data_IF_010629107522
#
_entry.id   IF_010629107522
#
_cell.length_a   1.000
_cell.length_b   1.000
_cell.length_c   1.000
_cell.angle_alpha   90.00
_cell.angle_beta   90.00
_cell.angle_gamma   90.00
#
_symmetry.space_group_name_H-M   'P 1'
#
loop_
_entity.id
_entity.type
_entity.pdbx_description
1 polymer ?
#
# COMPACT_ATOMS: atom_id res chain seq x y z
N UNK A 1 -27.35 1.16 -77.38
CA UNK A 1 -27.29 2.31 -77.16
C UNK A 1 -28.70 2.35 -76.81
N UNK A 2 -28.79 2.68 -75.72
CA UNK A 2 -30.42 2.98 -74.93
C UNK A 2 -30.23 3.73 -73.58
N UNK A 3 -30.94 5.10 -73.28
CA UNK A 3 -30.28 5.78 -72.26
C UNK A 3 -31.21 5.17 -70.90
N UNK A 4 -30.25 5.50 -70.25
CA UNK A 4 -30.18 5.52 -68.48
C UNK A 4 -31.27 6.99 -68.19
N UNK A 5 -32.73 5.91 -68.06
CA UNK A 5 -33.42 7.38 -67.20
C UNK A 5 -33.24 7.66 -65.42
N UNK A 6 -33.04 8.94 -65.11
CA UNK A 6 -32.41 9.58 -63.81
C UNK A 6 -34.21 9.13 -63.07
N UNK A 7 -34.04 8.52 -61.91
CA UNK A 7 -35.48 8.89 -61.24
C UNK A 7 -34.75 9.79 -59.64
N UNK A 8 -35.15 10.56 -59.84
CA UNK A 8 -34.94 12.08 -58.61
C UNK A 8 -35.64 11.69 -57.14
N UNK A 9 -35.15 10.59 -56.30
CA UNK A 9 -36.20 10.93 -54.88
C UNK A 9 -35.35 11.94 -53.73
N UNK A 10 -36.08 12.91 -53.82
CA UNK A 10 -35.95 13.85 -52.93
C UNK A 10 -35.87 13.14 -51.50
N UNK A 11 -34.79 13.18 -50.48
CA UNK A 11 -34.32 13.02 -49.43
C UNK A 11 -34.58 14.24 -48.77
N UNK A 12 -35.47 14.70 -47.90
CA UNK A 12 -35.56 15.53 -46.73
C UNK A 12 -34.67 15.72 -45.48
N UNK A 13 -33.42 16.52 -45.65
CA UNK A 13 -32.32 16.43 -44.86
C UNK A 13 -32.63 17.02 -43.78
N UNK A 14 -32.67 16.41 -42.90
CA UNK A 14 -32.72 16.96 -41.19
C UNK A 14 -31.52 16.59 -40.68
N UNK A 15 -30.94 18.38 -40.62
CA UNK A 15 -30.09 18.70 -40.01
C UNK A 15 -29.43 18.35 -38.55
N UNK A 16 -29.30 17.29 -38.33
CA UNK A 16 -28.84 16.90 -36.76
C UNK A 16 -27.67 16.91 -36.51
N UNK A 17 -27.29 18.59 -36.02
CA UNK A 17 -26.35 18.89 -35.66
C UNK A 17 -25.54 17.64 -34.79
N UNK A 18 -24.14 17.12 -35.37
CA UNK A 18 -23.07 16.38 -35.17
C UNK A 18 -22.28 17.04 -34.38
N UNK A 19 -22.19 17.11 -32.84
CA UNK A 19 -21.46 17.50 -31.88
C UNK A 19 -20.18 16.34 -32.13
N UNK A 20 -19.01 17.89 -32.75
CA UNK A 20 -17.39 16.88 -33.26
C UNK A 20 -17.02 17.29 -31.74
N UNK A 21 -16.76 16.28 -31.06
CA UNK A 21 -15.92 15.84 -29.88
C UNK A 21 -14.50 15.87 -30.94
N UNK A 22 -14.34 17.02 -30.13
CA UNK A 22 -12.94 17.52 -30.62
C UNK A 22 -12.06 16.98 -29.65
N UNK A 23 -10.59 16.15 -29.82
CA UNK A 23 -10.01 16.07 -28.40
C UNK A 23 -9.50 16.91 -28.00
N UNK A 24 -9.86 17.33 -26.83
CA UNK A 24 -8.59 18.06 -26.37
C UNK A 24 -7.62 17.95 -25.75
N UNK A 25 -6.75 18.52 -26.08
CA UNK A 25 -5.40 17.61 -26.09
C UNK A 25 -4.96 18.63 -24.50
N UNK A 26 -5.73 18.69 -23.98
CA UNK A 26 -5.36 19.55 -22.36
C UNK A 26 -4.73 18.27 -21.38
N UNK A 27 -3.69 18.24 -21.33
CA UNK A 27 -1.96 17.86 -20.78
C UNK A 27 -3.05 17.03 -19.21
N UNK A 28 -2.94 16.50 -19.24
CA UNK A 28 -3.70 15.15 -17.87
C UNK A 28 -3.16 15.96 -16.41
N UNK A 29 -3.71 17.15 -16.10
CA UNK A 29 -4.02 17.59 -14.59
C UNK A 29 -4.40 16.40 -13.98
N UNK A 30 -3.20 15.48 -13.05
CA UNK A 30 -3.62 14.76 -12.48
C UNK A 30 -4.53 15.18 -11.36
N UNK A 31 -5.83 14.92 -10.95
CA UNK A 31 -6.83 15.12 -10.31
C UNK A 31 -6.18 15.48 -8.91
N UNK A 32 -6.15 16.68 -8.62
CA UNK A 32 -5.05 17.20 -7.46
C UNK A 32 -6.19 16.71 -6.13
N UNK A 33 -6.22 15.23 -5.53
CA UNK A 33 -7.02 14.64 -4.28
C UNK A 33 -6.83 15.82 -3.20
N UNK A 34 -8.03 16.56 -3.09
CA UNK A 34 -8.02 17.75 -2.23
C UNK A 34 -7.59 16.57 -1.40
N UNK A 35 -6.27 17.40 -0.48
CA UNK A 35 -6.70 16.86 1.27
C UNK A 35 -7.75 17.05 2.34
N UNK A 36 -8.43 16.29 2.66
CA UNK A 36 -9.46 16.31 3.77
C UNK A 36 -8.81 17.12 4.89
N UNK A 37 -9.64 18.01 5.57
CA UNK A 37 -9.59 18.23 6.97
C UNK A 37 -9.23 17.46 7.95
N UNK A 38 -7.83 17.62 8.62
CA UNK A 38 -7.27 16.96 9.27
C UNK A 38 -8.31 16.87 10.54
N UNK A 39 -9.10 15.00 11.01
CA UNK A 39 -9.81 14.61 12.17
C UNK A 39 -8.78 13.98 13.34
N UNK A 40 -9.01 13.95 14.54
CA UNK A 40 -8.62 13.19 15.28
C UNK A 40 -8.98 11.72 15.27
N UNK A 41 -8.02 10.49 15.01
CA UNK A 41 -8.42 9.29 14.95
C UNK A 41 -9.51 8.68 15.80
N UNK A 42 -10.28 7.94 15.33
CA UNK A 42 -11.43 7.38 15.99
C UNK A 42 -10.83 5.94 16.23
N UNK A 43 -10.59 5.76 17.65
CA UNK A 43 -10.01 4.32 18.13
C UNK A 43 -11.09 3.69 17.97
N UNK A 44 -11.11 2.60 17.18
CA UNK A 44 -12.17 1.53 17.06
C UNK A 44 -11.94 0.28 18.32
N UNK A 45 -12.85 0.16 19.04
CA UNK A 45 -12.33 -1.03 19.75
C UNK A 45 -12.33 -2.69 19.43
N UNK A 46 -11.24 -2.97 20.43
CA UNK A 46 -10.71 -4.23 19.86
C UNK A 46 -9.19 -3.53 18.85
N UNK A 47 -8.99 -2.77 18.49
CA UNK A 47 -7.70 -2.09 17.21
C UNK A 47 -6.58 -1.39 18.48
N UNK A 48 -6.34 -1.85 19.58
CA UNK A 48 -5.65 -0.87 20.17
C UNK A 48 -3.90 -0.92 19.88
N UNK A 49 -3.64 -2.13 18.98
CA UNK A 49 -2.32 -2.54 18.66
C UNK A 49 -1.96 -1.46 17.91
N UNK A 50 -1.21 -1.79 16.82
CA UNK A 50 0.12 -1.43 15.86
C UNK A 50 -0.36 -1.79 14.61
N UNK A 51 -0.65 -1.12 13.49
CA UNK A 51 -0.26 -1.95 11.78
C UNK A 51 1.14 -1.95 11.65
N UNK A 52 1.17 -2.95 11.33
CA UNK A 52 2.72 -3.16 11.07
C UNK A 52 2.77 -3.77 9.30
N UNK A 53 3.11 -3.18 9.10
CA UNK A 53 3.03 -3.52 7.49
C UNK A 53 4.55 -4.17 7.28
N UNK A 54 4.64 -5.53 6.35
CA UNK A 54 5.99 -6.03 5.90
C UNK A 54 5.49 -6.02 4.15
N UNK A 55 7.01 -5.38 3.74
CA UNK A 55 6.52 -5.95 2.33
C UNK A 55 7.61 -6.55 1.57
N UNK A 56 7.37 -7.94 0.65
CA UNK A 56 8.18 -8.60 0.27
C UNK A 56 7.95 -8.23 -1.90
N UNK A 57 9.08 -9.24 -2.28
CA UNK A 57 9.30 -8.73 -3.54
C UNK A 57 8.71 -9.68 -4.86
N UNK A 58 8.40 -9.71 -5.53
CA UNK A 58 8.30 -10.31 -6.89
C UNK A 58 7.86 -11.70 -6.99
N UNK A 59 7.26 -12.03 -6.09
CA UNK A 59 6.40 -13.50 -5.96
C UNK A 59 5.32 -13.47 -6.22
N UNK A 60 4.69 -14.66 -7.13
CA UNK A 60 3.10 -14.66 -6.96
C UNK A 60 3.37 -15.66 -5.78
N UNK A 61 1.30 -15.52 -6.11
CA UNK A 61 0.56 -16.08 -4.67
C UNK A 61 0.66 -17.79 -5.14
N UNK A 62 0.42 -18.16 -6.15
CA UNK A 62 1.57 -19.46 -6.63
C UNK A 62 2.56 -20.41 -6.31
N UNK A 63 3.81 -19.09 -6.23
CA UNK A 63 4.73 -19.65 -5.76
C UNK A 63 5.18 -20.03 -3.81
N UNK A 64 4.34 -18.99 -3.54
CA UNK A 64 4.41 -18.74 -1.84
C UNK A 64 3.33 -19.52 -0.95
N UNK A 65 2.07 -19.37 -1.76
CA UNK A 65 0.98 -20.42 -1.23
C UNK A 65 0.29 -21.49 -1.76
N UNK A 66 1.01 -21.68 -2.76
CA UNK A 66 0.37 -23.21 -3.99
C UNK A 66 1.51 -24.35 -3.05
N UNK A 67 1.22 -25.87 -3.82
CA UNK A 67 2.37 -27.07 -3.36
C UNK A 67 3.42 -26.74 -2.90
N UNK A 68 3.97 -26.96 -2.02
CA UNK A 68 5.17 -26.58 -1.91
C UNK A 68 5.99 -25.48 -1.90
N UNK A 69 4.91 -24.96 -1.71
CA UNK A 69 5.68 -23.45 -0.85
C UNK A 69 6.22 -23.29 0.37
N UNK A 70 6.88 -21.87 0.63
CA UNK A 70 7.47 -21.85 2.25
C UNK A 70 6.93 -22.06 3.27
N UNK A 71 7.97 -23.11 4.19
CA UNK A 71 6.97 -23.62 5.88
C UNK A 71 6.55 -22.27 6.14
N UNK A 72 7.24 -21.71 6.94
CA UNK A 72 6.86 -20.82 7.95
C UNK A 72 5.89 -19.74 7.18
N UNK A 73 5.34 -19.20 6.15
CA UNK A 73 4.78 -18.52 5.57
C UNK A 73 3.27 -19.36 5.64
N UNK A 74 3.18 -20.70 5.35
CA UNK A 74 2.26 -21.71 5.33
C UNK A 74 1.38 -22.05 6.68
N UNK A 75 2.36 -21.33 7.30
CA UNK A 75 1.88 -21.80 9.38
C UNK A 75 1.47 -20.09 9.46
N UNK A 76 1.99 -19.24 8.83
CA UNK A 76 1.44 -18.11 9.01
C UNK A 76 -0.08 -18.01 8.00
N UNK A 77 -0.44 -18.34 7.15
CA UNK A 77 -1.47 -18.32 5.99
C UNK A 77 -2.33 -19.26 6.95
N UNK A 78 -2.36 -20.47 7.78
CA UNK A 78 -3.28 -21.41 8.87
C UNK A 78 -3.58 -20.70 9.83
N UNK A 79 -2.72 -19.49 10.42
CA UNK A 79 -3.05 -19.10 11.85
C UNK A 79 -3.73 -17.64 11.44
N UNK A 80 -3.27 -17.06 10.15
CA UNK A 80 -3.83 -15.82 10.09
C UNK A 80 -5.58 -15.84 8.47
N UNK A 81 -5.86 -14.78 8.30
CA UNK A 81 -6.45 -14.78 7.07
C UNK A 81 -5.50 -14.47 5.25
N UNK A 82 -6.08 -14.97 4.36
CA UNK A 82 -5.18 -14.78 3.15
C UNK A 82 -6.37 -14.48 2.15
N UNK A 83 -6.04 -13.64 1.68
CA UNK A 83 -6.61 -12.87 0.12
C UNK A 83 -6.25 -13.53 -0.67
N UNK A 84 -6.70 -14.28 -1.67
CA UNK A 84 -6.41 -15.17 -2.74
C UNK A 84 -6.31 -14.45 -4.32
N UNK A 85 -7.48 -13.77 -3.74
CA UNK A 85 -7.84 -12.60 -5.04
C UNK A 85 -7.34 -11.30 -4.93
N UNK A 86 -6.18 -10.90 -4.54
CA UNK A 86 -5.72 -9.60 -4.54
C UNK A 86 -4.55 -9.65 -5.40
N UNK A 87 -4.76 -8.21 -5.74
CA UNK A 87 -4.02 -7.72 -6.94
C UNK A 87 -3.41 -6.61 -6.71
N UNK A 88 -2.10 -6.03 -7.74
CA UNK A 88 -1.17 -5.64 -7.55
C UNK A 88 -2.19 -3.96 -8.07
N UNK A 89 -1.39 -2.99 -8.22
CA UNK A 89 -2.03 -1.99 -9.33
C UNK A 89 -1.92 -2.21 -10.84
N UNK A 90 -1.87 -3.03 -11.05
CA UNK A 90 -0.87 -3.60 -12.49
C UNK A 90 0.05 -2.12 -13.37
N UNK A 91 0.86 -1.34 -12.28
CA UNK A 91 1.80 -0.36 -12.67
C UNK A 91 3.13 -1.63 -12.03
N UNK A 92 4.36 -0.97 -12.79
CA UNK A 92 5.16 -1.43 -12.22
C UNK A 92 6.55 -0.48 -12.80
N UNK A 93 7.74 -0.55 -12.42
CA UNK A 93 8.05 -1.90 -11.78
C UNK A 93 7.72 -1.39 -10.09
N UNK A 94 8.65 -2.01 -9.48
CA UNK A 94 7.90 -1.72 -7.54
C UNK A 94 7.99 -0.63 -7.09
N UNK A 95 9.09 1.03 -7.31
CA UNK A 95 8.52 1.64 -6.94
C UNK A 95 6.94 2.28 -6.58
N UNK A 96 6.70 2.56 -8.14
CA UNK A 96 5.09 2.81 -8.42
C UNK A 96 3.79 2.06 -7.11
N UNK A 97 4.11 0.07 -7.02
CA UNK A 97 3.58 -0.04 -6.22
C UNK A 97 3.81 0.70 -4.43
N UNK A 98 5.08 0.64 -4.29
CA UNK A 98 5.52 0.94 -3.13
C UNK A 98 4.73 2.61 -2.56
N UNK A 99 4.93 3.47 -3.40
CA UNK A 99 4.01 4.65 -3.55
C UNK A 99 2.61 4.40 -3.47
N UNK A 100 1.85 3.89 -4.07
CA UNK A 100 0.48 3.23 -4.00
C UNK A 100 0.06 3.19 -2.41
N UNK A 101 0.71 1.91 -2.14
CA UNK A 101 0.67 1.91 -0.58
C UNK A 101 0.86 2.38 0.50
N UNK A 102 1.40 3.68 0.17
CA UNK A 102 1.09 4.46 1.05
C UNK A 102 0.34 6.10 0.91
N UNK A 103 0.03 5.96 -0.53
CA UNK A 103 -0.70 7.52 -0.89
C UNK A 103 -2.09 7.10 -1.71
N UNK A 104 -2.29 5.93 -2.21
CA UNK A 104 -3.43 4.86 -3.29
C UNK A 104 -3.05 6.00 -4.59
N UNK A 105 -2.02 5.96 -4.84
CA UNK A 105 -1.38 6.37 -6.39
C UNK A 105 -0.04 6.46 -6.47
N UNK A 106 0.95 6.43 -7.56
CA UNK A 106 1.99 6.21 -8.07
C UNK A 106 2.51 7.51 -8.41
N UNK A 107 1.77 8.70 -8.51
CA UNK A 107 1.88 9.73 -9.14
C UNK A 107 2.46 10.51 -10.07
N UNK A 108 2.51 8.99 -10.51
CA UNK A 108 3.17 9.14 -12.00
C UNK A 108 4.26 8.51 -12.48
N UNK A 109 4.67 7.98 -11.52
CA UNK A 109 5.77 7.17 -11.11
C UNK A 109 5.99 5.81 -12.05
N UNK A 110 6.66 5.79 -12.94
CA UNK A 110 6.60 4.24 -13.68
C UNK A 110 8.28 3.65 -14.30
N UNK A 111 9.43 4.07 -13.35
CA UNK A 111 10.78 3.53 -12.95
C UNK A 111 11.03 3.15 -11.70
N UNK A 112 12.14 2.81 -11.48
CA UNK A 112 12.73 2.74 -9.67
C UNK A 112 13.73 3.97 -9.77
N UNK A 113 13.76 4.82 -9.96
CA UNK A 113 15.01 5.97 -9.66
C UNK A 113 14.82 6.22 -8.41
N UNK A 114 16.05 6.22 -7.73
CA UNK A 114 16.21 7.08 -6.70
C UNK A 114 15.86 8.42 -6.44
N UNK A 115 14.92 8.82 -4.72
CA UNK A 115 14.90 10.01 -4.75
C UNK A 115 15.34 11.27 -5.03
N UNK A 116 16.42 11.09 -5.52
CA UNK A 116 17.04 12.91 -5.98
C UNK A 116 16.45 12.67 -7.62
N UNK A 117 15.88 11.95 -8.16
CA UNK A 117 14.84 12.22 -9.34
C UNK A 117 13.22 12.42 -9.67
N UNK A 118 12.91 11.71 -8.45
CA UNK A 118 11.50 11.75 -7.99
C UNK A 118 11.11 12.40 -6.61
N UNK A 119 10.63 13.67 -6.87
CA UNK A 119 10.54 14.78 -6.44
C UNK A 119 8.94 15.05 -5.88
N UNK A 120 8.20 14.28 -5.05
CA UNK A 120 6.72 14.06 -4.61
C UNK A 120 6.35 15.74 -3.76
N UNK A 121 6.29 16.49 -4.32
CA UNK A 121 4.94 17.66 -3.59
C UNK A 121 3.87 17.44 -3.30
N UNK A 122 3.29 16.48 -2.32
CA UNK A 122 2.50 16.13 -2.06
C UNK A 122 2.43 15.64 -0.84
N UNK A 123 1.60 16.31 0.30
CA UNK A 123 1.03 15.74 1.65
C UNK A 123 -0.32 14.85 1.79
N UNK A 124 -0.32 14.25 0.75
CA UNK A 124 -1.82 13.23 0.44
C UNK A 124 -1.35 11.95 0.30
N UNK A 125 -0.68 11.57 1.95
CA UNK A 125 -0.39 10.21 2.16
C UNK A 125 -0.50 9.80 3.49
N UNK A 126 -0.35 8.38 3.76
CA UNK A 126 -0.63 7.98 4.74
C UNK A 126 -0.15 8.14 6.92
N UNK A 127 1.37 9.04 6.03
CA UNK A 127 2.13 9.21 7.22
C UNK A 127 1.87 10.72 7.43
N UNK A 128 1.12 11.37 6.80
CA UNK A 128 0.40 12.72 7.20
C UNK A 128 -0.59 12.76 7.81
N UNK A 129 -1.68 11.84 7.42
CA UNK A 129 -2.83 11.47 7.95
C UNK A 129 -2.76 11.35 9.54
N UNK A 130 -1.93 10.43 9.24
CA UNK A 130 -1.41 9.66 11.31
C UNK A 130 -0.74 10.59 11.85
N UNK A 131 -0.20 11.91 11.35
CA UNK A 131 0.90 12.31 12.80
C UNK A 131 -0.37 13.72 12.81
N UNK A 132 -1.20 13.67 11.62
CA UNK A 132 -2.43 14.49 12.15
C UNK A 132 -3.39 14.19 12.92
N UNK A 133 -3.57 12.87 13.02
CA UNK A 133 -4.22 12.25 14.04
C UNK A 133 -4.15 11.95 15.78
N UNK A 134 -3.02 12.37 15.41
CA UNK A 134 -1.94 12.52 16.58
C UNK A 134 -1.50 10.99 17.05
N UNK A 135 -1.30 9.95 15.68
CA UNK A 135 -0.88 8.78 15.83
C UNK A 135 0.81 8.90 15.66
N UNK A 136 1.48 7.70 15.86
CA UNK A 136 2.79 7.64 15.45
C UNK A 136 3.07 6.95 14.69
N UNK A 137 4.36 6.81 13.94
CA UNK A 137 4.50 5.98 12.79
C UNK A 137 6.25 5.74 12.82
N UNK A 138 6.59 4.51 12.13
CA UNK A 138 8.04 4.57 11.33
C UNK A 138 8.57 3.45 10.52
N UNK A 139 9.03 3.50 9.74
CA UNK A 139 9.58 2.81 8.65
C UNK A 139 11.03 2.75 9.31
N UNK A 140 11.46 0.93 9.23
CA UNK A 140 12.20 0.20 9.63
C UNK A 140 13.43 -0.33 7.93
N UNK A 141 13.63 0.12 7.28
CA UNK A 141 14.77 -0.42 6.18
C UNK A 141 15.78 -1.17 6.74
N UNK A 142 16.03 -2.37 6.13
CA UNK A 142 17.30 -3.20 6.63
C UNK A 142 17.99 -3.23 5.54
N UNK A 143 19.45 -2.90 6.38
CA UNK A 143 20.49 -2.40 5.51
C UNK A 143 20.77 -0.92 5.32
N UNK A 144 19.97 -0.37 5.32
CA UNK A 144 20.19 1.64 5.35
C UNK A 144 21.12 1.77 5.84
N UNK A 145 21.51 1.63 6.99
CA UNK A 145 22.47 2.15 7.76
C UNK A 145 22.31 3.38 8.46
N UNK A 146 22.73 4.70 7.68
CA UNK A 146 22.12 6.01 8.65
C UNK A 146 20.19 6.29 8.09
N UNK A 147 19.93 6.98 9.05
CA UNK A 147 18.63 6.93 8.79
C UNK A 147 18.29 8.07 7.57
N UNK A 148 17.00 7.87 7.01
CA UNK A 148 16.88 9.08 5.72
C UNK A 148 17.54 8.55 4.75
N UNK A 149 18.20 7.69 4.36
CA UNK A 149 18.49 6.94 3.00
C UNK A 149 17.94 7.25 1.74
N UNK A 150 18.49 8.46 0.88
CA UNK A 150 17.84 8.72 -0.51
C UNK A 150 18.20 8.01 -1.46
N UNK A 151 19.62 7.31 -0.79
CA UNK A 151 20.29 6.41 -2.78
C UNK A 151 20.88 5.27 -2.01
N UNK A 152 20.48 4.20 -3.04
CA UNK A 152 20.06 3.06 -2.69
C UNK A 152 21.61 2.68 -2.81
N UNK A 153 21.99 1.40 -1.81
CA UNK A 153 23.45 1.16 -1.87
C UNK A 153 23.45 -0.37 -1.42
N UNK A 154 24.51 -1.15 -1.73
CA UNK A 154 24.63 -2.26 -0.82
C UNK A 154 23.39 -3.18 -1.20
N UNK A 155 22.50 -3.81 0.13
CA UNK A 155 21.37 -4.76 -0.14
C UNK A 155 19.77 -3.75 -0.05
N UNK A 156 20.38 -2.45 0.29
CA UNK A 156 19.30 -1.27 0.66
C UNK A 156 18.66 -0.97 -0.75
N UNK A 157 17.52 -0.87 -1.13
CA UNK A 157 16.54 -0.23 -2.13
C UNK A 157 16.10 1.21 -1.61
N UNK A 158 15.98 2.00 -1.99
CA UNK A 158 15.51 3.23 -1.99
C UNK A 158 14.28 3.06 -2.20
N UNK A 159 13.80 2.68 -3.36
CA UNK A 159 12.67 2.53 -4.32
C UNK A 159 11.99 1.54 -3.38
N UNK A 160 12.18 0.67 -2.68
CA UNK A 160 11.73 0.05 -1.22
C UNK A 160 11.12 0.73 -0.02
N UNK A 161 11.32 2.07 0.00
CA UNK A 161 11.24 2.80 0.86
C UNK A 161 10.79 4.12 0.46
N UNK A 162 8.74 3.82 -0.08
CA UNK A 162 8.06 5.24 -0.69
C UNK A 162 8.00 6.54 0.21
N UNK A 163 8.31 6.61 1.51
CA UNK A 163 8.55 7.70 2.16
C UNK A 163 9.64 8.77 1.97
N UNK A 164 11.04 8.07 1.48
CA UNK A 164 11.56 9.14 1.27
C UNK A 164 11.89 10.09 -0.29
N UNK A 165 10.79 9.30 -0.79
CA UNK A 165 10.18 10.44 -2.24
C UNK A 165 9.39 11.70 -1.88
N UNK A 166 9.03 12.06 -0.61
CA UNK A 166 7.77 12.96 -0.25
C UNK A 166 8.80 13.94 0.12
N UNK A 167 8.28 15.11 -0.53
CA UNK A 167 9.18 16.60 -0.09
C UNK A 167 8.96 16.92 1.34
N UNK A 168 7.95 16.91 1.76
CA UNK A 168 7.63 16.98 3.24
C UNK A 168 8.43 16.13 4.39
N UNK A 169 8.47 14.88 3.67
CA UNK A 169 9.19 13.85 4.45
C UNK A 169 10.57 14.06 4.75
N UNK A 170 11.53 14.24 3.43
CA UNK A 170 12.98 14.20 2.99
C UNK A 170 13.30 15.29 2.82
N UNK A 171 12.60 16.49 3.11
CA UNK A 171 13.62 18.08 3.27
C UNK A 171 13.63 18.72 2.03
N UNK A 172 13.34 18.08 0.88
CA UNK A 172 13.76 18.49 -0.33
C UNK A 172 12.46 19.96 -0.40
N UNK A 173 13.24 21.10 -0.78
CA UNK A 173 13.12 21.95 -0.83
C UNK A 173 12.68 22.94 -2.60
N UNK A 174 12.87 22.28 -3.24
CA UNK A 174 12.86 22.47 -4.87
C UNK A 174 13.87 23.03 -5.36
N UNK A 175 15.40 22.55 -4.30
CA UNK A 175 16.58 22.87 -5.29
C UNK A 175 17.77 21.87 -4.65
N UNK A 176 18.07 21.64 -3.22
CA UNK A 176 18.45 20.58 -2.44
C UNK A 176 17.84 19.78 -1.22
N UNK A 177 18.41 18.71 -1.38
CA UNK A 177 17.96 17.99 0.32
C UNK A 177 18.34 18.67 1.25
N UNK A 178 17.57 18.94 2.62
CA UNK A 178 17.94 19.32 3.73
C UNK A 178 17.43 17.77 4.71
N UNK A 179 18.88 18.00 5.90
CA UNK A 179 18.71 16.87 6.86
C UNK A 179 17.00 16.99 7.46
N UNK A 180 15.96 16.41 7.10
CA UNK A 180 14.76 16.68 7.50
C UNK A 180 14.69 15.68 9.07
N UNK A 181 14.55 16.36 10.41
CA UNK A 181 14.17 15.98 11.21
C UNK A 181 13.37 14.65 11.46
N UNK A 182 12.13 14.96 10.48
CA UNK A 182 10.78 14.06 10.20
C UNK A 182 11.71 12.32 9.35
N UNK A 183 11.93 12.82 8.49
CA UNK A 183 12.87 11.64 7.90
C UNK A 183 13.61 10.80 8.95
N UNK A 184 14.84 11.69 9.37
CA UNK A 184 15.56 10.96 10.53
C UNK A 184 14.97 9.71 11.57
N UNK A 185 13.85 10.82 11.92
CA UNK A 185 12.82 10.02 13.28
C UNK A 185 12.24 9.01 12.64
N UNK A 186 11.83 9.23 11.68
CA UNK A 186 10.42 8.25 11.35
C UNK A 186 11.37 7.01 10.28
N UNK A 187 12.47 7.52 9.32
CA UNK A 187 12.82 6.15 8.79
C UNK A 187 13.94 6.00 9.42
N UNK A 188 14.35 4.64 9.41
CA UNK A 188 15.41 3.86 10.55
C UNK A 188 16.03 2.99 9.94
N UNK A 189 16.80 2.30 10.19
CA UNK A 189 17.79 1.27 9.56
C UNK A 189 16.80 0.56 10.69
N UNK A 190 16.60 -1.06 10.13
CA UNK A 190 15.87 -2.19 10.90
C UNK A 190 16.51 -2.76 12.02
N UNK A 191 17.46 -2.19 12.12
CA UNK A 191 18.22 -2.64 14.07
C UNK A 191 17.60 -1.90 14.89
N UNK A 192 17.21 -0.89 14.65
CA UNK A 192 16.35 -0.11 15.40
C UNK A 192 15.20 -1.01 15.99
N UNK A 193 14.64 -1.37 15.53
CA UNK A 193 13.93 -2.55 15.83
C UNK A 193 13.32 -3.28 17.11
N UNK A 194 14.60 -3.71 17.36
CA UNK A 194 14.83 -4.50 18.37
C UNK A 194 14.75 -4.17 19.46
N UNK A 195 15.49 -2.20 19.51
CA UNK A 195 15.52 -1.52 20.38
C UNK A 195 13.78 -0.91 21.35
N UNK A 196 13.06 -0.68 20.23
CA UNK A 196 11.93 -0.03 19.72
C UNK A 196 10.99 -0.98 20.43
N UNK A 197 11.11 -2.40 20.11
CA UNK A 197 10.64 -3.88 21.02
C UNK A 197 10.63 -3.66 22.59
N UNK A 198 12.53 -3.49 22.64
CA UNK A 198 12.71 -3.90 24.15
C UNK A 198 11.77 -2.54 25.27
N UNK A 199 11.87 -0.95 24.42
CA UNK A 199 11.20 -0.62 25.16
C UNK A 199 9.35 -0.28 24.92
N UNK A 200 8.77 -1.64 24.55
CA UNK A 200 7.54 -1.26 24.18
C UNK A 200 7.14 0.09 23.61
N UNK A 201 8.34 0.29 22.40
CA UNK A 201 8.15 1.61 22.09
C UNK A 201 7.13 1.86 20.49
N UNK A 202 7.29 0.64 20.39
CA UNK A 202 6.75 0.45 18.43
C UNK A 202 5.47 1.40 18.14
N UNK A 203 5.55 2.65 17.44
CA UNK A 203 4.58 3.22 16.63
C UNK A 203 3.41 2.54 16.55
N UNK A 204 2.59 3.09 16.05
CA UNK A 204 1.03 2.85 15.12
C UNK A 204 1.04 2.55 14.17
N UNK A 205 1.75 2.81 13.66
CA UNK A 205 2.09 2.10 12.00
C UNK A 205 3.45 1.95 12.16
N UNK A 206 3.67 0.62 11.89
CA UNK A 206 4.78 -0.09 11.49
C UNK A 206 5.11 -0.18 9.82
N UNK A 207 6.07 0.37 9.48
CA UNK A 207 6.48 -0.40 7.74
C UNK A 207 7.84 -0.82 8.05
N UNK A 208 7.69 -2.23 7.61
CA UNK A 208 9.19 -2.99 7.60
C UNK A 208 9.09 -3.27 5.83
N UNK A 209 10.49 -2.84 5.51
CA UNK A 209 11.31 -3.59 4.18
C UNK A 209 12.61 -4.36 4.69
N UNK A 210 12.35 -5.95 4.50
CA UNK A 210 13.71 -6.19 4.19
C UNK A 210 14.69 -6.00 3.20
N UNK A 211 15.81 -6.28 3.18
CA UNK A 211 16.46 -6.04 2.30
C UNK A 211 16.53 -6.79 1.19
N UNK A 212 17.09 -6.58 -0.15
CA UNK A 212 16.73 -7.49 -1.31
C UNK A 212 17.39 -9.17 -1.50
N UNK A 213 17.95 -9.24 -0.33
CA UNK A 213 18.56 -10.33 0.22
C UNK A 213 17.84 -11.44 0.72
N UNK A 214 16.60 -10.95 1.77
CA UNK A 214 15.69 -11.21 2.57
C UNK A 214 14.13 -10.74 1.84
N UNK A 215 13.64 -10.29 1.17
CA UNK A 215 12.29 -9.56 0.27
C UNK A 215 12.56 -10.79 -0.30
N UNK A 216 13.13 -11.20 -0.93
CA UNK A 216 13.08 -11.75 -2.10
C UNK A 216 13.17 -11.56 -3.63
N UNK A 217 13.62 -10.08 -3.40
CA UNK A 217 13.99 -9.23 -4.90
C UNK A 217 15.02 -10.49 -5.59
N UNK A 218 16.49 -10.23 -4.64
CA UNK A 218 17.18 -11.07 -5.43
C UNK A 218 17.54 -12.05 -4.89
N UNK A 219 16.77 -12.19 -3.32
CA UNK A 219 17.35 -13.47 -2.75
C UNK A 219 16.56 -14.86 -2.97
N UNK A 220 16.43 -15.74 -2.80
CA UNK A 220 15.47 -17.08 -2.70
C UNK A 220 14.33 -16.75 -1.80
N UNK A 221 13.34 -17.42 -2.16
CA UNK A 221 11.63 -17.86 -1.35
C UNK A 221 12.42 -18.15 0.15
N UNK A 222 13.27 -19.42 0.05
CA UNK A 222 13.93 -19.68 1.22
C UNK A 222 14.00 -18.71 1.95
N UNK A 223 15.05 -17.83 1.39
CA UNK A 223 15.73 -16.85 2.56
C UNK A 223 15.10 -16.21 2.71
N UNK A 224 13.78 -15.53 2.20
CA UNK A 224 13.01 -14.86 2.75
C UNK A 224 11.98 -15.22 3.79
N UNK A 225 11.60 -16.40 3.53
CA UNK A 225 10.96 -17.27 4.90
C UNK A 225 11.75 -17.49 5.69
N UNK A 226 13.10 -18.20 5.78
CA UNK A 226 13.68 -18.01 7.23
C UNK A 226 13.83 -16.94 7.87
N UNK A 227 13.91 -15.20 7.10
CA UNK A 227 14.22 -14.23 7.47
C UNK A 227 12.92 -13.78 8.19
N UNK A 228 11.61 -13.89 7.52
CA UNK A 228 10.33 -14.06 8.44
C UNK A 228 10.38 -15.25 9.83
N UNK A 229 10.66 -16.27 9.62
CA UNK A 229 10.45 -16.91 11.03
C UNK A 229 11.59 -16.77 12.21
N UNK A 230 12.36 -15.96 11.44
CA UNK A 230 13.38 -15.01 12.83
C UNK A 230 12.80 -14.17 13.20
N UNK A 231 12.30 -13.12 12.40
CA UNK A 231 11.61 -12.09 13.07
C UNK A 231 10.40 -11.82 13.38
N UNK A 232 9.57 -12.25 12.52
CA UNK A 232 7.74 -12.25 13.09
C UNK A 232 7.75 -12.13 14.56
N UNK A 233 8.31 -13.63 15.19
CA UNK A 233 8.17 -13.84 16.61
C UNK A 233 8.20 -13.02 17.69
N UNK A 234 9.62 -12.39 17.30
CA UNK A 234 9.65 -10.73 18.16
C UNK A 234 8.13 -9.48 17.86
N UNK A 235 7.80 -9.54 17.06
CA UNK A 235 6.21 -9.34 16.20
C UNK A 235 5.21 -9.37 17.09
N UNK A 236 4.77 -10.70 16.69
CA UNK A 236 3.86 -11.54 17.62
C UNK A 236 3.72 -11.55 18.77
N UNK A 237 4.68 -11.63 19.70
CA UNK A 237 5.01 -11.57 21.11
C UNK A 237 5.12 -10.18 21.78
N UNK A 238 4.80 -9.31 21.22
CA UNK A 238 5.37 -7.80 21.26
C UNK A 238 3.82 -7.20 21.70
N UNK A 239 3.34 -6.40 22.77
CA UNK A 239 1.87 -5.44 23.20
C UNK A 239 1.79 -4.91 22.33
N UNK A 240 2.63 -4.06 21.12
CA UNK A 240 2.21 -3.58 19.90
C UNK A 240 1.06 -4.60 19.06
N UNK A 241 1.34 -6.22 19.12
CA UNK A 241 0.72 -7.09 18.77
C UNK A 241 -0.94 -7.42 19.06
N UNK A 242 -0.40 -7.92 20.46
CA UNK A 242 -1.31 -8.70 21.38
C UNK A 242 -2.35 -8.16 22.13
N UNK A 243 -2.59 -6.71 21.80
CA UNK A 243 -3.55 -5.38 22.17
C UNK A 243 -4.37 -5.58 21.40
N UNK A 244 -4.58 -6.01 20.17
CA UNK A 244 -5.39 -6.05 18.62
C UNK A 244 -4.52 -5.41 17.87
N UNK A 245 -3.36 -5.43 17.41
CA UNK A 245 -2.97 -5.25 16.52
C UNK A 245 -2.85 -6.36 15.05
N UNK A 246 -2.32 -5.72 13.95
CA UNK A 246 -2.20 -6.45 12.62
C UNK A 246 -1.12 -6.53 11.60
N UNK A 247 0.00 -7.97 11.20
CA UNK A 247 0.44 -7.79 10.57
C UNK A 247 0.08 -8.17 9.15
N UNK A 248 0.11 -7.10 8.16
CA UNK A 248 -0.30 -7.06 6.89
C UNK A 248 1.26 -7.77 6.10
N UNK A 249 1.32 -8.72 5.55
CA UNK A 249 2.09 -9.42 4.64
C UNK A 249 1.96 -9.96 3.52
N UNK A 250 2.43 -8.63 2.70
CA UNK A 250 2.26 -8.72 1.40
C UNK A 250 3.37 -8.33 0.30
N UNK A 251 3.25 -8.78 -1.02
CA UNK A 251 4.33 -8.50 -1.95
C UNK A 251 3.69 -7.29 -2.78
N UNK A 252 5.04 -6.74 -3.28
CA UNK A 252 4.66 -5.58 -4.32
C UNK A 252 4.18 -5.95 -5.22
N UNK A 253 4.49 -6.69 -6.23
CA UNK A 253 3.75 -7.08 -6.87
C UNK A 253 4.14 -8.54 -7.33
N UNK A 254 3.35 -9.32 -8.30
CA UNK A 254 3.24 -11.21 -8.53
C UNK A 254 4.69 -11.09 -9.36
N UNK A 255 5.18 -12.37 -9.73
CA UNK A 255 6.75 -12.60 -10.16
C UNK A 255 6.65 -12.98 -11.79
N UNK A 256 6.41 -12.28 -12.86
CA UNK A 256 6.26 -12.72 -14.03
C UNK A 256 5.93 -11.47 -14.33
N UNK A 257 5.02 -12.21 -16.24
CA UNK A 257 4.53 -11.16 -16.93
C UNK A 257 2.78 -11.13 -16.45
N UNK A 258 2.68 -9.93 -16.16
CA UNK A 258 1.76 -8.73 -15.47
C UNK A 258 0.00 -9.98 -15.51
N UNK A 259 0.32 -10.59 -16.63
CA UNK A 259 -1.63 -10.92 -16.44
C UNK A 259 -1.66 -12.33 -15.91
N UNK A 260 -1.20 -13.01 -15.47
CA UNK A 260 -0.66 -14.63 -14.55
C UNK A 260 -0.67 -15.06 -12.95
N UNK A 261 -0.11 -13.77 -12.46
CA UNK A 261 0.50 -14.37 -11.22
C UNK A 261 0.34 -13.18 -10.13
N UNK A 262 -0.86 -12.85 -9.52
CA UNK A 262 -1.65 -12.06 -8.38
C UNK A 262 -0.14 -12.22 -7.16
N UNK A 263 0.04 -11.66 -6.70
CA UNK A 263 0.84 -11.08 -5.15
C UNK A 263 0.12 -11.54 -4.17
N UNK A 264 0.66 -13.13 -3.05
CA UNK A 264 0.30 -12.88 -2.01
C UNK A 264 -0.51 -11.97 -0.87
N UNK A 265 -1.11 -12.65 -0.19
CA UNK A 265 -1.72 -11.06 0.64
C UNK A 265 -2.26 -11.78 2.28
N UNK A 266 -1.35 -11.58 3.28
CA UNK A 266 -2.21 -12.65 4.66
C UNK A 266 -2.17 -10.96 5.74
N UNK A 267 -3.42 -11.33 6.62
CA UNK A 267 -3.63 -10.38 7.52
C UNK A 267 -3.06 -11.18 8.72
N UNK A 268 -2.69 -11.35 9.69
CA UNK A 268 -2.20 -11.79 10.76
C UNK A 268 -2.45 -10.78 11.76
N UNK A 269 -3.25 -11.31 12.92
CA UNK A 269 -3.80 -10.90 13.88
C UNK A 269 -4.79 -11.22 14.86
N UNK A 270 -5.16 -10.93 16.24
CA UNK A 270 -5.69 -11.99 17.27
C UNK A 270 -7.52 -11.24 16.75
N UNK A 271 -7.09 -10.32 15.76
CA UNK A 271 -8.57 -9.95 15.53
C UNK A 271 -8.62 -10.95 13.60
N UNK A 272 -7.76 -11.46 13.36
CA UNK A 272 -8.11 -11.66 12.19
C UNK A 272 -9.09 -13.40 12.48
N UNK A 273 -9.76 -13.82 11.24
CA UNK A 273 -10.35 -14.99 11.00
C UNK A 273 -9.55 -15.93 10.87
N UNK A 274 -8.99 -16.54 12.08
CA UNK A 274 -8.16 -18.00 11.79
C UNK A 274 -8.39 -19.11 10.53
N UNK A 275 -7.38 -18.84 9.47
CA UNK A 275 -7.78 -20.04 8.49
C UNK A 275 -8.71 -19.45 7.49
N UNK A 276 -8.79 -18.20 7.16
CA UNK A 276 -9.94 -18.09 7.02
C UNK A 276 -9.39 -17.39 5.32
N UNK A 277 -10.15 -17.89 4.14
CA UNK A 277 -9.72 -17.54 2.79
C UNK A 277 -10.62 -16.86 2.12
N UNK A 278 -10.44 -15.38 1.91
CA UNK A 278 -11.03 -14.67 1.08
C UNK A 278 -10.97 -14.89 -0.37
N UNK A 279 -12.27 -14.88 -1.39
CA UNK A 279 -12.32 -14.88 -2.51
C UNK A 279 -12.74 -13.57 -3.38
N UNK A 280 -12.85 -12.44 -2.13
CA UNK A 280 -13.08 -11.06 -3.12
C UNK A 280 -12.08 -10.72 -3.10
N UNK A 281 -12.39 -9.76 -4.45
CA UNK A 281 -11.42 -9.00 -5.59
C UNK A 281 -11.33 -8.01 -4.58
N UNK A 282 -9.66 -7.87 -4.47
CA UNK A 282 -8.87 -6.81 -3.76
C UNK A 282 -7.94 -6.04 -4.25
N UNK A 283 -7.43 -4.93 -4.01
CA UNK A 283 -6.18 -4.85 -4.29
C UNK A 283 -5.05 -3.86 -3.54
N UNK A 284 -4.03 -3.18 -3.91
CA UNK A 284 -3.66 -2.33 -3.10
C UNK A 284 -3.79 -1.08 -2.37
N UNK A 285 -5.44 -0.14 -3.43
CA UNK A 285 -6.07 0.67 -2.51
C UNK A 285 -6.99 -0.27 -1.48
N UNK A 286 -7.40 -1.54 -1.34
CA UNK A 286 -8.61 -2.12 -0.25
C UNK A 286 -6.75 -2.51 0.74
N UNK A 287 -6.03 -2.25 0.60
CA UNK A 287 -4.96 -2.51 1.83
C UNK A 287 -5.11 -1.09 2.60
N UNK A 288 -5.27 0.20 1.76
CA UNK A 288 -4.60 1.15 2.04
C UNK A 288 -6.15 1.59 2.93
N UNK A 289 -7.13 1.52 2.17
CA UNK A 289 -8.38 1.60 3.17
C UNK A 289 -8.53 0.90 4.37
N UNK A 290 -8.03 -0.25 4.23
CA UNK A 290 -7.88 -1.54 5.45
C UNK A 290 -7.15 -0.49 6.36
N UNK A 291 -5.80 -0.34 6.20
CA UNK A 291 -5.10 0.21 7.04
C UNK A 291 -5.26 1.76 7.75
N UNK A 292 -6.09 2.38 6.69
CA UNK A 292 -7.11 3.48 7.46
C UNK A 292 -8.06 3.46 8.05
N UNK A 293 -8.91 2.23 7.99
CA UNK A 293 -10.01 2.02 8.88
C UNK A 293 -9.48 1.59 10.22
N UNK A 294 -7.98 0.52 10.67
CA UNK A 294 -8.16 0.28 11.68
C UNK A 294 -7.35 1.30 12.37
N UNK A 295 -6.59 2.16 11.80
CA UNK A 295 -6.09 3.53 12.47
C UNK A 295 -7.22 4.48 12.84
N UNK A 296 -8.30 4.33 12.38
CA UNK A 296 -9.27 5.45 12.96
C UNK A 296 -9.37 6.71 11.47
N UNK A 297 -8.35 6.06 10.40
CA UNK A 297 -8.48 7.41 9.65
C UNK A 297 -9.76 8.03 8.75
N UNK A 298 -9.73 8.43 7.93
CA UNK A 298 -10.46 8.88 6.80
C UNK A 298 -10.12 8.41 5.59
N UNK A 299 -10.80 7.70 4.22
CA UNK A 299 -9.76 7.31 3.56
C UNK A 299 -9.31 8.80 3.04
N UNK A 300 -8.09 8.30 2.23
CA UNK A 300 -7.30 9.35 1.25
C UNK A 300 -7.72 9.12 -0.08
N UNK A 301 -8.19 10.64 -0.75
CA UNK A 301 -8.76 10.85 -1.95
C UNK A 301 -8.81 9.74 -2.63
N UNK A 302 -7.66 9.71 -3.08
CA UNK A 302 -7.00 8.97 -4.22
C UNK A 302 -6.90 7.95 -4.35
N UNK A 303 -7.06 7.14 -2.96
CA UNK A 303 -7.50 6.27 -2.42
C UNK A 303 -8.79 5.08 -2.53
N UNK A 304 -9.85 6.73 -2.21
CA UNK A 304 -11.16 6.30 -1.97
C UNK A 304 -11.57 6.07 -3.41
N UNK A 305 -10.77 6.96 -4.62
CA UNK A 305 -11.22 7.32 -6.29
C UNK A 305 -10.95 6.16 -6.82
N UNK A 306 -9.44 5.79 -6.38
CA UNK A 306 -8.82 4.65 -7.71
C UNK A 306 -9.81 3.34 -7.68
N UNK A 307 -10.19 2.60 -6.37
CA UNK A 307 -11.01 1.34 -6.35
C UNK A 307 -12.47 1.98 -5.75
N UNK A 308 -12.83 0.90 -6.41
CA UNK A 308 -14.46 0.84 -5.97
C UNK A 308 -14.76 -0.69 -4.96
N UNK A 309 -13.17 -1.33 -5.34
CA UNK A 309 -13.49 -2.06 -4.04
C UNK A 309 -13.22 -1.60 -2.68
N UNK A 310 -13.61 -2.61 -1.54
CA UNK A 310 -13.97 -1.78 -0.29
C UNK A 310 -12.65 -2.59 0.79
N UNK A 311 -12.60 -1.42 1.61
CA UNK A 311 -11.66 -2.31 2.82
C UNK A 311 -11.53 -3.52 2.83
N UNK A 312 -10.57 -4.39 3.69
CA UNK A 312 -10.77 -5.63 3.40
C UNK A 312 -11.47 -6.42 4.77
N UNK A 313 -12.62 -5.91 5.27
CA UNK A 313 -13.31 -6.14 6.17
C UNK A 313 -13.39 -7.75 7.03
N UNK A 314 -13.79 -8.62 5.52
CA UNK A 314 -14.22 -9.66 5.86
C UNK A 314 -13.08 -10.65 6.60
N UNK A 315 -12.11 -10.31 6.12
CA UNK A 315 -10.92 -10.91 6.72
C UNK A 315 -10.78 -10.71 8.79
N UNK A 316 -11.69 -10.36 9.35
CA UNK A 316 -11.30 -10.00 10.51
C UNK A 316 -12.58 -10.39 11.13
N UNK A 317 -12.47 -10.70 12.54
CA UNK A 317 -13.57 -10.90 13.46
C UNK A 317 -14.63 -9.80 14.31
N UNK A 318 -13.50 -8.58 14.29
CA UNK A 318 -13.94 -7.59 14.55
C UNK A 318 -13.96 -6.36 13.51
N UNK A 319 -15.08 -5.82 13.62
CA UNK A 319 -15.48 -4.74 12.18
C UNK A 319 -14.52 -3.51 12.32
N UNK A 320 -14.34 -2.97 10.83
CA UNK A 320 -13.56 -2.00 10.73
C UNK A 320 -14.31 -0.95 10.78
N UNK A 321 -15.50 -0.97 11.09
CA UNK A 321 -16.46 0.30 10.92
C UNK A 321 -17.24 0.41 12.35
N UNK A 322 -17.10 1.18 13.22
CA UNK A 322 -18.47 1.76 14.02
C UNK A 322 -19.38 1.79 13.25
N UNK A 323 -20.18 0.93 13.95
CA UNK A 323 -21.72 0.89 13.75
C UNK A 323 -22.18 1.96 13.54
N UNK A 324 -23.19 2.18 12.48
CA UNK A 324 -24.00 3.86 13.06
C UNK A 324 -24.89 3.81 13.96
N UNK A 325 -24.62 5.07 15.01
CA UNK A 325 -24.72 5.23 16.04
C UNK A 325 -26.48 5.23 16.05
N UNK A 326 -27.11 3.78 16.23
CA UNK A 326 -28.57 3.87 15.93
C UNK A 326 -29.14 5.06 16.48
N UNK A 327 -29.97 6.32 15.36
CA UNK A 327 -30.90 7.07 15.58
C UNK A 327 -31.80 6.45 16.44
N UNK A 328 -31.87 6.78 17.86
CA UNK A 328 -32.89 6.25 18.50
C UNK A 328 -33.57 7.15 18.73
N UNK A 329 -34.60 7.26 17.60
CA UNK A 329 -36.10 7.82 17.22
C UNK A 329 -36.71 7.79 18.64
N UNK A 330 -36.85 8.60 19.53
CA UNK A 330 -38.16 9.02 20.25
C UNK A 330 -39.31 9.64 19.64
#
# INVERSE_FOLDING_TARGET
>A
MTPCRRSMVLFTVLSGAAAACTPNNSGSTLATCRALAPRPAAALPGWGGSVITIVMENKSRREILGPGGPRFIHELAHGGAVAVNYHDTFVHPSEANYLWMVAGQNFGVLDDDDPISHHLDSTSHLVDQIEHAGLSWKAYQESMGAPCGLTSHGRYAAKHDPFVYFNDVNGWDGTAFHPARRCAAHVVDYSELDTDLARHALPRYVFITPNLDHDMHDGSIARGDAWLARELPKLLASDAFTRGGVIFLLWDEGGGTPAADDPPFLAISPNARSGFISHASYDTSSYVKTVQAVLGLDELPCAASASAIPAMDELFTVPLTTPPTGITGS
#
